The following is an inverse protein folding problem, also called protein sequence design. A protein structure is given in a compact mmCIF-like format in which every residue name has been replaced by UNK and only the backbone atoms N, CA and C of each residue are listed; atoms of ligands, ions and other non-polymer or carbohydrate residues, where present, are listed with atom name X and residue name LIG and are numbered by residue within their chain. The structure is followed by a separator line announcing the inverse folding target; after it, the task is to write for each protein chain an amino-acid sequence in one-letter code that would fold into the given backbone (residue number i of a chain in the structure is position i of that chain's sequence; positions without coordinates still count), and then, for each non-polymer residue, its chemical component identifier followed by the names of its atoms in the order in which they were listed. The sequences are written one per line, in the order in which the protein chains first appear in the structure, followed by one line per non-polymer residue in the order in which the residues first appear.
data_IF_833888565087
#
_entry.id   IF_833888565087
#
_cell.length_a   1.000
_cell.length_b   1.000
_cell.length_c   1.000
_cell.angle_alpha   90.00
_cell.angle_beta   90.00
_cell.angle_gamma   90.00
#
_symmetry.space_group_name_H-M   'P 1'
#
loop_
_entity.id
_entity.type
_entity.pdbx_description
1 polymer ?
#
# COMPACT_ATOMS: atom_id res chain seq x y z
N UNK A 1 -26.56 16.26 9.48
CA UNK A 1 -27.58 15.88 10.22
C UNK A 1 -28.48 15.37 8.73
N UNK A 2 -28.86 16.03 7.86
CA UNK A 2 -29.58 15.57 6.72
C UNK A 2 -28.49 14.60 5.45
N UNK A 3 -27.02 15.37 5.30
CA UNK A 3 -26.21 14.79 4.90
C UNK A 3 -25.17 13.38 5.22
N UNK A 4 -25.20 13.09 6.41
CA UNK A 4 -25.08 11.85 7.34
C UNK A 4 -25.95 10.93 6.67
N UNK A 5 -27.57 11.31 7.22
CA UNK A 5 -29.01 10.34 6.84
C UNK A 5 -28.72 9.96 5.84
N UNK A 6 -28.01 10.72 4.65
CA UNK A 6 -27.96 10.03 3.47
C UNK A 6 -27.07 9.53 2.91
N UNK A 7 -25.96 9.80 3.40
CA UNK A 7 -24.48 9.06 3.21
C UNK A 7 -24.80 7.84 3.83
N UNK A 8 -25.29 7.79 4.85
CA UNK A 8 -25.67 6.16 5.82
C UNK A 8 -26.49 5.17 4.65
N UNK A 9 -27.28 5.87 4.04
CA UNK A 9 -28.60 5.32 3.20
C UNK A 9 -27.78 4.77 2.10
N UNK A 10 -26.68 5.67 1.25
CA UNK A 10 -26.14 4.95 0.36
C UNK A 10 -25.46 4.14 0.55
N UNK A 11 -24.60 4.33 2.06
CA UNK A 11 -23.42 2.80 2.05
C UNK A 11 -24.44 1.66 1.95
N UNK A 12 -25.68 1.68 3.00
CA UNK A 12 -26.52 0.74 3.35
C UNK A 12 -27.10 0.02 1.78
N UNK A 13 -27.82 0.65 0.87
CA UNK A 13 -27.73 0.54 -0.46
C UNK A 13 -26.57 -0.42 -1.24
N UNK A 14 -25.36 0.18 -1.12
CA UNK A 14 -24.58 -0.47 -1.41
C UNK A 14 -24.04 -1.98 -0.92
N UNK A 15 -24.19 -1.69 -0.45
CA UNK A 15 -23.89 -3.43 1.01
C UNK A 15 -24.73 -4.36 0.79
N UNK A 16 -26.50 -3.68 0.57
CA UNK A 16 -27.70 -4.68 0.67
C UNK A 16 -27.47 -4.82 -0.73
N UNK A 17 -27.06 -4.62 -1.69
CA UNK A 17 -27.37 -5.23 -3.28
C UNK A 17 -25.89 -5.35 -4.05
N UNK A 18 -26.16 -6.62 -3.74
CA UNK A 18 -24.72 -7.49 -4.56
C UNK A 18 -24.22 -6.78 -6.07
N UNK A 19 -25.36 -6.99 -6.78
CA UNK A 19 -25.43 -6.36 -7.90
C UNK A 19 -24.96 -4.84 -8.03
N UNK A 20 -24.67 -3.84 -7.14
CA UNK A 20 -24.24 -2.57 -7.51
C UNK A 20 -22.94 -3.09 -7.22
N UNK A 21 -22.59 -3.41 -5.99
CA UNK A 21 -21.31 -3.85 -5.36
C UNK A 21 -20.46 -4.21 -6.68
N UNK A 22 -20.88 -5.66 -7.62
CA UNK A 22 -20.03 -6.39 -8.42
C UNK A 22 -20.32 -5.42 -9.32
N UNK A 23 -20.85 -4.50 -10.08
CA UNK A 23 -21.16 -3.81 -11.13
C UNK A 23 -19.87 -2.43 -10.91
N UNK A 24 -19.64 -1.89 -9.34
CA UNK A 24 -18.95 -0.87 -8.93
C UNK A 24 -17.40 -1.53 -9.53
N UNK A 25 -17.23 -2.51 -8.72
CA UNK A 25 -15.99 -3.38 -8.48
C UNK A 25 -15.39 -3.82 -10.16
N UNK A 26 -16.34 -4.19 -11.05
CA UNK A 26 -16.27 -4.27 -12.67
C UNK A 26 -16.28 -3.23 -13.58
N UNK A 27 -16.92 -2.05 -13.32
CA UNK A 27 -15.99 -0.73 -13.64
C UNK A 27 -15.16 0.12 -13.12
N UNK A 28 -14.72 -0.19 -12.11
CA UNK A 28 -13.31 0.40 -11.66
C UNK A 28 -12.54 -0.67 -12.24
N UNK A 29 -12.50 -2.37 -12.40
CA UNK A 29 -11.88 -3.07 -12.76
C UNK A 29 -11.54 -2.63 -14.56
N UNK A 30 -12.72 -2.55 -15.04
CA UNK A 30 -12.80 -2.02 -16.50
C UNK A 30 -11.92 -0.42 -17.04
N UNK A 31 -12.16 0.41 -15.90
CA UNK A 31 -11.19 2.09 -15.97
C UNK A 31 -10.19 1.88 -16.00
N UNK A 32 -9.38 0.59 -14.66
CA UNK A 32 -7.92 0.14 -14.91
C UNK A 32 -7.54 -0.33 -15.63
N UNK A 33 -8.37 -0.65 -16.78
CA UNK A 33 -7.50 -1.54 -18.24
C UNK A 33 -7.28 -0.23 -19.06
N UNK A 34 -8.73 -0.13 -19.30
CA UNK A 34 -8.47 1.06 -20.34
C UNK A 34 -9.04 2.50 -20.26
N UNK A 35 -8.82 3.20 -19.14
CA UNK A 35 -9.01 4.71 -18.82
C UNK A 35 -7.33 5.12 -18.66
N UNK A 36 -7.59 6.45 -18.76
CA UNK A 36 -6.14 7.03 -18.43
C UNK A 36 -6.51 7.46 -17.45
N UNK A 37 -5.02 7.14 -16.83
CA UNK A 37 -4.68 7.18 -15.21
C UNK A 37 -4.87 6.41 -14.46
N UNK A 38 -4.91 5.45 -14.97
CA UNK A 38 -5.35 3.97 -14.59
C UNK A 38 -4.09 4.11 -12.88
N UNK A 39 -3.00 4.33 -13.28
CA UNK A 39 -1.74 4.34 -12.30
C UNK A 39 -2.18 5.28 -11.07
N UNK A 40 -2.79 6.13 -11.12
CA UNK A 40 -3.22 7.28 -10.07
C UNK A 40 -4.39 6.64 -9.18
N UNK A 41 -5.52 5.85 -10.15
CA UNK A 41 -6.39 5.81 -9.34
C UNK A 41 -5.98 4.21 -8.68
N UNK A 42 -5.20 3.53 -9.06
CA UNK A 42 -4.76 2.37 -8.39
C UNK A 42 -4.04 2.49 -7.15
N UNK A 43 -2.78 4.00 -7.18
CA UNK A 43 -2.36 4.37 -6.06
C UNK A 43 -2.94 4.62 -5.58
N UNK A 44 -4.21 5.79 -5.97
CA UNK A 44 -5.05 6.16 -4.64
C UNK A 44 -5.48 4.51 -3.61
N UNK A 45 -5.90 4.43 -4.30
CA UNK A 45 -6.56 3.25 -3.92
C UNK A 45 -6.03 2.38 -2.62
N UNK A 46 -4.50 2.15 -3.42
CA UNK A 46 -3.23 1.76 -2.47
C UNK A 46 -3.08 2.07 -1.23
N UNK A 47 -2.93 3.56 -1.09
CA UNK A 47 -2.78 4.67 -0.27
C UNK A 47 -3.93 4.49 0.87
N UNK A 48 -5.31 5.39 0.24
CA UNK A 48 -6.47 6.05 0.85
C UNK A 48 -6.78 5.20 1.84
N UNK A 49 -7.37 3.55 1.57
CA UNK A 49 -7.72 2.54 2.54
C UNK A 49 -6.83 2.31 3.85
N UNK A 50 -5.82 1.62 3.23
CA UNK A 50 -4.39 2.03 4.26
C UNK A 50 -4.32 2.60 5.24
N UNK A 51 -3.87 3.58 4.26
CA UNK A 51 -3.66 4.84 5.71
C UNK A 51 -4.81 5.49 6.77
N UNK A 52 -6.27 5.44 6.37
CA UNK A 52 -7.52 5.58 6.87
C UNK A 52 -7.72 4.78 7.91
N UNK A 53 -7.48 3.51 8.01
CA UNK A 53 -7.23 1.91 8.99
C UNK A 53 -5.87 2.20 9.79
N UNK A 54 -4.55 2.42 9.30
CA UNK A 54 -3.58 2.73 9.79
C UNK A 54 -3.77 4.30 10.61
N UNK A 55 -3.99 5.19 10.36
CA UNK A 55 -4.98 6.46 11.63
C UNK A 55 -5.60 5.83 12.62
N UNK A 56 -6.35 5.11 12.29
CA UNK A 56 -7.53 4.23 12.92
C UNK A 56 -6.49 3.38 14.16
N UNK A 57 -5.95 2.55 14.05
CA UNK A 57 -4.83 1.64 14.67
C UNK A 57 -4.01 2.60 15.56
N UNK A 58 -2.84 3.37 15.03
CA UNK A 58 -2.44 4.20 15.70
C UNK A 58 -3.42 5.08 16.73
N UNK A 59 -4.20 5.11 16.98
CA UNK A 59 -5.35 5.73 17.77
C UNK A 59 -5.41 4.51 18.44
N UNK A 60 -5.37 3.18 18.35
CA UNK A 60 -6.14 2.59 18.81
C UNK A 60 -5.00 1.72 20.13
N UNK A 61 -5.00 1.19 21.12
CA UNK A 61 -4.29 0.31 22.01
C UNK A 61 -3.38 -0.81 21.77
N UNK A 62 -3.75 -1.26 20.53
CA UNK A 62 -3.10 -2.51 20.26
C UNK A 62 -1.80 -2.20 19.12
N UNK A 63 -0.89 -3.07 19.89
CA UNK A 63 0.36 -2.90 19.03
C UNK A 63 0.60 -3.75 17.76
N UNK A 64 -0.56 -4.75 17.76
CA UNK A 64 -0.26 -5.67 16.65
C UNK A 64 -0.86 -5.24 15.23
N UNK A 65 -1.64 -4.39 15.68
CA UNK A 65 -2.45 -4.04 14.32
C UNK A 65 -1.14 -3.06 13.38
N UNK A 66 -0.66 -2.00 14.32
CA UNK A 66 0.53 -1.18 13.88
C UNK A 66 1.84 -2.22 12.95
N UNK A 67 2.21 -3.10 13.44
CA UNK A 67 3.37 -4.02 12.47
C UNK A 67 2.53 -4.40 11.39
N UNK A 68 1.66 -4.77 11.43
CA UNK A 68 1.00 -5.03 9.64
C UNK A 68 0.52 -4.26 8.91
N UNK A 69 0.67 -2.95 9.11
CA UNK A 69 0.16 -1.90 8.58
C UNK A 69 1.53 -1.28 8.18
N UNK A 70 2.63 -1.48 9.28
CA UNK A 70 3.93 -1.47 8.69
C UNK A 70 4.63 -2.08 7.62
N UNK A 71 4.11 -3.79 7.86
CA UNK A 71 4.81 -4.58 6.90
C UNK A 71 4.24 -4.03 5.37
N UNK A 72 3.25 -3.85 5.54
CA UNK A 72 2.02 -3.45 4.16
C UNK A 72 3.06 -1.95 3.61
N UNK A 73 3.18 -1.32 4.57
CA UNK A 73 3.79 0.07 3.95
C UNK A 73 5.35 0.01 3.31
N UNK A 74 6.05 -1.11 4.09
CA UNK A 74 7.44 -1.44 3.27
C UNK A 74 7.03 -2.43 1.80
N UNK A 75 6.26 -3.46 2.00
CA UNK A 75 5.88 -3.63 0.93
C UNK A 75 5.51 -2.80 -0.04
N UNK A 76 4.70 -1.91 -0.26
CA UNK A 76 4.03 -0.57 -0.86
C UNK A 76 5.07 0.13 -1.46
N UNK A 77 6.07 0.61 -0.51
CA UNK A 77 7.35 1.44 -0.90
C UNK A 77 8.02 0.75 -1.49
N UNK A 78 8.44 -1.00 -1.40
CA UNK A 78 9.23 -1.41 -2.93
C UNK A 78 8.30 -1.74 -4.13
N UNK A 79 7.08 -2.09 -3.80
CA UNK A 79 6.30 -1.37 -5.20
C UNK A 79 6.37 -1.03 -6.36
N UNK A 80 6.58 0.63 -5.24
CA UNK A 80 6.52 1.83 -5.75
C UNK A 80 7.58 2.23 -6.63
N UNK A 81 8.60 1.78 -6.00
CA UNK A 81 10.07 2.03 -6.49
C UNK A 81 10.12 1.09 -7.68
N UNK A 82 9.53 -0.37 -8.08
CA UNK A 82 9.55 -0.96 -9.36
C UNK A 82 8.87 -0.44 -10.22
N UNK A 83 7.81 0.30 -9.44
CA UNK A 83 6.60 1.17 -10.79
C UNK A 83 7.57 2.33 -11.24
N UNK A 84 8.38 2.84 -10.74
CA UNK A 84 9.40 4.09 -11.55
C UNK A 84 9.84 3.14 -13.39
N UNK A 85 9.77 2.02 -13.41
CA UNK A 85 9.58 1.10 -14.71
C UNK A 85 8.60 0.96 -15.15
N UNK A 86 6.93 1.71 -14.93
CA UNK A 86 5.98 1.06 -15.14
C UNK A 86 5.33 1.21 -16.63
N UNK A 87 6.48 1.92 -17.54
CA UNK A 87 6.62 1.97 -18.94
C UNK A 87 6.98 0.64 -19.54
N UNK A 88 8.07 0.26 -19.34
CA UNK A 88 8.47 -1.62 -19.38
C UNK A 88 7.71 -2.21 -19.07
N UNK A 89 6.64 -2.22 -17.59
CA UNK A 89 5.87 -3.41 -17.06
C UNK A 89 4.86 -3.29 -17.88
N UNK A 90 4.22 -2.43 -18.03
CA UNK A 90 2.98 -2.11 -19.25
C UNK A 90 3.20 -2.43 -20.34
N UNK A 91 4.37 -2.80 -21.01
CA UNK A 91 4.46 -3.12 -22.40
C UNK A 91 5.17 -4.51 -22.10
N UNK A 92 5.18 -5.02 -21.29
CA UNK A 92 5.93 -6.62 -21.16
C UNK A 92 4.50 -6.76 -20.57
N UNK A 93 3.44 -6.59 -19.55
CA UNK A 93 2.56 -7.80 -18.80
C UNK A 93 1.79 -6.80 -19.07
N UNK A 94 0.38 -7.39 -20.27
CA UNK A 94 -1.18 -6.97 -20.32
C UNK A 94 -1.46 -6.71 -18.85
N UNK A 95 -2.75 -5.48 -18.66
CA UNK A 95 -3.64 -5.28 -17.46
C UNK A 95 -2.70 -5.35 -16.60
N UNK A 96 -1.14 -4.91 -16.39
CA UNK A 96 -0.22 -4.55 -15.26
C UNK A 96 -1.05 -3.80 -14.20
N UNK A 97 -1.70 -2.72 -14.42
CA UNK A 97 -2.70 -1.81 -13.00
C UNK A 97 -3.60 -2.57 -13.03
N UNK A 98 -4.56 -3.48 -13.62
CA UNK A 98 -5.25 -4.52 -12.92
C UNK A 98 -4.58 -5.30 -11.41
N UNK A 99 -3.73 -6.07 -12.29
CA UNK A 99 -3.00 -6.87 -11.86
C UNK A 99 -2.79 -6.74 -10.10
N UNK A 100 -1.46 -5.20 -10.43
CA UNK A 100 -1.21 -4.69 -9.43
C UNK A 100 -2.25 -4.13 -7.94
N UNK A 101 -3.33 -3.89 -9.05
CA UNK A 101 -4.37 -3.23 -8.04
C UNK A 101 -5.17 -4.59 -6.94
N UNK A 102 -5.07 -5.34 -7.57
CA UNK A 102 -5.35 -6.53 -7.09
C UNK A 102 -4.66 -7.23 -6.37
N UNK A 103 -3.04 -6.86 -6.40
CA UNK A 103 -2.45 -7.21 -5.93
C UNK A 103 -2.10 -6.73 -4.51
N UNK A 104 -2.40 -5.58 -4.29
CA UNK A 104 -2.69 -4.22 -3.62
C UNK A 104 -3.49 -4.65 -2.79
N UNK A 105 -4.87 -5.03 -3.41
CA UNK A 105 -6.22 -5.55 -2.63
C UNK A 105 -5.90 -6.95 -1.51
N UNK A 106 -4.99 -7.51 -2.15
CA UNK A 106 -4.91 -8.61 -1.44
C UNK A 106 -3.24 -8.37 -0.42
N UNK A 107 -3.10 -7.44 -0.41
CA UNK A 107 -2.05 -7.05 0.73
C UNK A 107 -2.54 -5.89 1.59
N UNK A 108 -3.67 -5.70 1.54
CA UNK A 108 -4.68 -4.77 2.70
C UNK A 108 -5.22 -5.63 2.95
N UNK A 109 -5.91 -7.05 2.77
CA UNK A 109 -7.03 -7.63 3.69
C UNK A 109 -6.29 -8.01 4.66
N UNK A 110 -7.89 -7.70 5.75
CA UNK A 110 -7.69 -7.63 6.80
C UNK A 110 -7.73 -9.39 7.38
N UNK A 111 -6.40 -10.28 6.88
CA UNK A 111 -6.51 -11.48 7.71
C UNK A 111 -4.85 -11.94 7.96
N UNK A 112 -4.71 -13.03 9.16
CA UNK A 112 -3.66 -12.91 9.50
C UNK A 112 -2.30 -13.05 8.96
N UNK A 113 -2.68 -13.79 7.65
CA UNK A 113 -1.59 -14.06 6.83
C UNK A 113 -1.91 -13.31 5.65
N UNK A 114 -2.09 -12.11 5.46
CA UNK A 114 -2.01 -11.23 4.21
C UNK A 114 -0.94 -10.92 2.87
N UNK A 115 -1.14 -10.49 2.36
CA UNK A 115 -0.03 -10.48 0.65
C UNK A 115 1.58 -9.96 1.26
N UNK A 116 1.18 -9.07 2.29
CA UNK A 116 2.37 -7.57 2.78
C UNK A 116 3.10 -8.92 3.95
N UNK A 117 2.31 -9.59 4.60
CA UNK A 117 3.00 -10.44 5.97
C UNK A 117 3.63 -11.58 4.96
N UNK A 118 3.38 -12.20 4.17
CA UNK A 118 4.15 -13.61 3.31
C UNK A 118 5.21 -12.76 2.96
N UNK A 119 5.08 -11.37 1.92
CA UNK A 119 6.49 -11.08 1.24
C UNK A 119 7.09 -10.65 2.50
N UNK A 120 6.74 -10.47 3.81
CA UNK A 120 7.79 -9.50 4.27
C UNK A 120 8.82 -10.86 5.14
N UNK A 121 7.87 -12.08 5.70
CA UNK A 121 8.67 -12.98 6.11
C UNK A 121 9.63 -13.65 4.95
N UNK A 122 8.99 -13.99 3.38
CA UNK A 122 10.00 -14.74 2.66
C UNK A 122 10.88 -13.89 1.57
N UNK A 123 10.73 -12.61 1.88
CA UNK A 123 11.82 -12.02 1.04
C UNK A 123 12.48 -10.86 1.96
N UNK A 124 11.67 -9.89 2.36
CA UNK A 124 11.98 -8.50 2.88
C UNK A 124 13.04 -8.99 4.23
N UNK A 125 12.40 -9.66 5.11
CA UNK A 125 13.45 -10.20 6.26
C UNK A 125 14.25 -10.90 5.89
N UNK A 126 14.60 -11.87 5.29
CA UNK A 126 16.03 -12.60 4.74
C UNK A 126 17.37 -12.04 4.33
N UNK A 127 16.35 -11.07 3.14
CA UNK A 127 17.51 -10.04 2.80
C UNK A 127 18.08 -8.82 3.78
N UNK A 128 16.82 -8.51 4.79
CA UNK A 128 17.17 -7.50 5.64
C UNK A 128 18.47 -8.36 6.84
N UNK A 129 18.21 -9.10 7.10
CA UNK A 129 19.13 -9.84 8.13
C UNK A 129 20.67 -9.85 7.71
N UNK A 130 20.17 -10.04 6.03
CA UNK A 130 21.83 -10.11 5.55
C UNK A 130 22.67 -8.84 5.59
N UNK A 131 21.90 -7.87 5.19
CA UNK A 131 21.99 -6.77 4.84
C UNK A 131 22.31 -5.29 6.19
N UNK A 132 21.19 -5.49 6.99
CA UNK A 132 21.04 -4.81 7.95
C UNK A 132 22.57 -4.38 8.45
N UNK A 133 23.28 -5.48 9.02
CA UNK A 133 24.52 -4.29 9.55
C UNK A 133 25.78 -3.28 8.63
N UNK A 134 25.44 -3.57 7.13
CA UNK A 134 26.04 -2.77 5.99
C UNK A 134 25.30 -1.09 5.94
N UNK A 135 24.07 -1.71 6.11
CA UNK A 135 23.53 -0.22 5.45
C UNK A 135 23.77 0.70 7.24
N UNK A 136 23.41 -0.43 8.26
CA UNK A 136 23.24 0.88 9.64
C UNK A 136 25.06 1.76 9.42
N UNK A 137 25.95 0.71 9.24
CA UNK A 137 27.57 1.45 8.99
C UNK A 137 27.48 2.35 8.22
N UNK A 138 26.66 1.93 7.43
CA UNK A 138 26.64 3.50 6.00
C UNK A 138 26.09 4.36 6.90
N UNK A 139 24.77 4.32 7.50
CA UNK A 139 24.26 5.27 8.35
C UNK A 139 24.57 6.09 8.99
N UNK A 140 25.29 5.60 10.27
CA UNK A 140 26.24 5.80 11.46
C UNK A 140 27.42 6.89 10.30
N UNK A 141 28.23 6.61 9.90
CA UNK A 141 28.89 6.94 9.01
C UNK A 141 28.78 8.57 7.92
N UNK A 142 27.84 8.51 7.74
CA UNK A 142 27.27 9.31 6.97
C UNK A 142 26.15 10.58 8.26
N UNK A 143 25.39 9.86 9.35
CA UNK A 143 25.56 10.72 10.23
C UNK A 143 26.64 11.66 10.85
N UNK A 144 27.77 10.80 10.99
CA UNK A 144 29.14 11.41 11.85
C UNK A 144 29.40 12.18 11.19
N UNK A 145 29.85 11.89 9.52
CA UNK A 145 30.00 13.22 8.95
C UNK A 145 29.10 14.42 8.79
N UNK A 146 27.91 14.40 8.96
CA UNK A 146 27.15 15.34 8.72
C UNK A 146 27.28 16.08 10.23
N UNK A 147 27.32 15.43 11.20
CA UNK A 147 27.22 15.94 12.90
C UNK A 147 29.10 17.00 12.74
N UNK A 148 29.86 16.05 11.71
CA UNK A 148 31.25 17.44 11.70
C UNK A 148 31.04 18.32 11.01
N UNK A 149 30.55 18.26 10.10
CA UNK A 149 30.04 19.41 8.84
C UNK A 149 29.60 20.94 9.97
N UNK A 150 28.81 20.25 10.64
CA UNK A 150 27.70 21.25 11.20
C UNK A 150 28.57 22.34 12.49
N UNK A 151 29.69 21.45 12.98
CA UNK A 151 30.27 21.62 13.84
C UNK A 151 31.26 22.52 13.56
N UNK A 152 31.55 22.49 12.22
CA UNK A 152 33.07 23.43 11.95
C UNK A 152 32.46 25.18 11.02
N UNK A 153 31.21 25.14 11.02
CA UNK A 153 30.44 26.75 11.16
C UNK A 153 29.94 27.46 12.04
#
# INVERSE_FOLDING_TARGET
MAVEGLESKIVELFVENAFLRFGAAGFVALYLIFGYGAQLLCNIIGVLYPAYISIHAIESSSKQDDTKWLIYWVTFGIFTVIEFFSGLLTSVIPFYWLLKCAFLIWCMLPTEQNGSTIIYAKLVRPYFLKHHESVDRIIDDGMKKAAGVLKHD
#
